data_IF_491142128817
#
_entry.id   IF_491142128817
#
_cell.length_a   1.000
_cell.length_b   1.000
_cell.length_c   1.000
_cell.angle_alpha   90.00
_cell.angle_beta   90.00
_cell.angle_gamma   90.00
#
_symmetry.space_group_name_H-M   'P 1'
#
loop_
_entity.id
_entity.type
_entity.pdbx_description
1 polymer ?
#
# COMPACT_ATOMS: atom_id res chain seq x y z
N UNK A 1 -22.16 -0.88 -45.73
CA UNK A 1 -21.30 -1.87 -44.94
C UNK A 1 -22.26 -3.12 -44.48
N UNK A 2 -21.98 -4.15 -44.69
CA UNK A 2 -22.73 -5.42 -44.11
C UNK A 2 -22.35 -5.57 -42.49
N UNK A 3 -23.62 -5.64 -42.11
CA UNK A 3 -23.68 -6.02 -40.09
C UNK A 3 -23.26 -7.34 -39.92
N UNK A 4 -22.22 -7.78 -38.94
CA UNK A 4 -21.89 -8.76 -38.20
C UNK A 4 -23.12 -9.83 -37.92
N UNK A 5 -24.58 -9.40 -37.84
CA UNK A 5 -25.59 -10.21 -37.50
C UNK A 5 -26.20 -11.17 -38.88
N UNK A 6 -25.56 -10.19 -40.45
CA UNK A 6 -25.67 -11.18 -41.31
C UNK A 6 -24.66 -12.33 -41.85
N UNK A 7 -23.60 -11.95 -41.37
CA UNK A 7 -22.10 -12.96 -41.27
C UNK A 7 -23.02 -14.13 -40.64
N UNK A 8 -23.24 -13.83 -39.53
CA UNK A 8 -23.73 -15.68 -38.32
C UNK A 8 -24.71 -15.96 -38.47
N UNK A 9 -25.97 -15.49 -39.17
CA UNK A 9 -27.53 -15.84 -39.59
C UNK A 9 -27.82 -15.95 -38.37
N UNK A 10 -28.02 -14.91 -37.61
CA UNK A 10 -28.38 -15.03 -36.68
C UNK A 10 -29.66 -14.15 -36.95
N UNK A 11 -31.21 -15.12 -36.44
CA UNK A 11 -32.85 -13.90 -36.41
C UNK A 11 -32.53 -12.54 -35.68
N UNK A 12 -32.60 -10.86 -36.80
CA UNK A 12 -32.85 -10.17 -36.58
C UNK A 12 -34.33 -9.98 -35.54
N UNK A 13 -33.97 -10.02 -34.29
CA UNK A 13 -35.12 -10.02 -33.78
C UNK A 13 -35.43 -8.77 -32.51
N UNK A 14 -35.84 -7.76 -33.11
CA UNK A 14 -36.34 -6.58 -31.62
C UNK A 14 -35.77 -5.50 -31.90
N UNK A 15 -34.52 -5.24 -33.14
CA UNK A 15 -34.20 -3.50 -33.29
C UNK A 15 -34.86 -2.71 -34.49
N UNK A 16 -34.68 -3.69 -35.30
CA UNK A 16 -35.50 -3.41 -37.23
C UNK A 16 -36.58 -2.55 -37.21
N UNK A 17 -37.20 -3.88 -36.25
CA UNK A 17 -39.02 -3.53 -36.80
C UNK A 17 -39.51 -1.95 -36.36
N UNK A 18 -38.30 -1.62 -34.99
CA UNK A 18 -39.75 0.08 -33.96
C UNK A 18 -38.86 0.88 -35.08
N UNK A 19 -37.78 0.62 -35.71
CA UNK A 19 -36.85 1.38 -36.52
C UNK A 19 -37.60 1.68 -37.94
N UNK A 20 -38.39 0.88 -38.61
CA UNK A 20 -39.25 0.86 -39.86
C UNK A 20 -40.21 1.68 -39.68
N UNK A 21 -40.89 1.68 -38.31
CA UNK A 21 -42.37 1.65 -38.43
C UNK A 21 -42.14 3.67 -38.00
N UNK A 22 -40.91 3.96 -37.47
CA UNK A 22 -40.48 5.33 -37.09
C UNK A 22 -40.34 6.25 -38.61
N UNK A 23 -40.00 4.93 -39.87
CA UNK A 23 -39.66 5.78 -40.61
C UNK A 23 -40.70 7.03 -42.07
N UNK A 24 -41.93 6.49 -41.54
CA UNK A 24 -42.99 6.69 -42.41
C UNK A 24 -43.23 8.46 -42.05
N UNK A 25 -43.19 8.93 -40.85
CA UNK A 25 -43.44 10.05 -40.85
C UNK A 25 -41.98 11.03 -40.72
N UNK A 26 -42.67 11.89 -41.25
CA UNK A 26 -41.35 13.22 -41.42
C UNK A 26 -39.61 13.08 -41.15
N UNK A 27 -39.48 12.04 -41.88
CA UNK A 27 -37.76 11.75 -41.98
C UNK A 27 -36.64 12.15 -41.06
N UNK A 28 -36.52 13.50 -41.71
CA UNK A 28 -35.46 14.28 -41.08
C UNK A 28 -35.61 14.81 -39.53
N UNK A 29 -37.02 15.08 -38.94
CA UNK A 29 -37.21 15.85 -37.55
C UNK A 29 -37.45 14.56 -36.77
N UNK A 30 -37.40 13.36 -37.22
CA UNK A 30 -37.69 11.91 -35.87
C UNK A 30 -35.85 11.73 -36.21
N UNK A 31 -35.34 11.45 -37.33
CA UNK A 31 -33.94 11.02 -37.28
C UNK A 31 -32.87 12.13 -36.56
N UNK A 32 -33.00 13.24 -37.01
CA UNK A 32 -32.24 14.47 -35.78
C UNK A 32 -32.62 14.29 -34.12
N UNK A 33 -34.33 13.77 -34.16
CA UNK A 33 -34.65 13.60 -32.61
C UNK A 33 -33.92 12.30 -31.97
N UNK A 34 -33.62 11.73 -32.35
CA UNK A 34 -33.56 10.08 -32.15
C UNK A 34 -31.38 10.37 -32.11
N UNK A 35 -31.15 10.76 -32.87
CA UNK A 35 -29.43 11.15 -33.10
C UNK A 35 -29.53 12.18 -31.84
N UNK A 36 -30.02 13.17 -31.72
CA UNK A 36 -30.47 13.83 -30.35
C UNK A 36 -30.17 12.87 -29.17
N UNK A 37 -31.14 12.31 -29.03
CA UNK A 37 -31.12 11.05 -27.59
C UNK A 37 -30.14 10.43 -27.85
N UNK A 38 -29.66 10.11 -28.77
CA UNK A 38 -28.29 8.65 -28.41
C UNK A 38 -27.12 9.72 -28.18
N UNK A 39 -27.44 11.14 -28.63
CA UNK A 39 -26.22 11.68 -27.58
C UNK A 39 -26.04 12.12 -26.24
N UNK A 40 -27.13 12.46 -25.87
CA UNK A 40 -28.01 12.69 -24.34
C UNK A 40 -27.92 11.54 -23.48
N UNK A 41 -28.06 10.58 -24.60
CA UNK A 41 -27.30 9.19 -23.34
C UNK A 41 -26.37 8.75 -23.59
N UNK A 42 -25.48 9.64 -24.53
CA UNK A 42 -24.16 8.89 -24.35
C UNK A 42 -23.68 10.03 -23.31
N UNK A 43 -23.80 11.27 -23.27
CA UNK A 43 -23.32 12.28 -22.50
C UNK A 43 -23.65 11.87 -20.93
N UNK A 44 -24.87 11.34 -20.41
CA UNK A 44 -25.36 10.99 -19.62
C UNK A 44 -24.43 9.60 -18.74
N UNK A 45 -23.94 8.62 -19.79
CA UNK A 45 -22.94 8.19 -19.39
C UNK A 45 -21.83 8.52 -19.37
N UNK A 46 -21.27 9.31 -20.06
CA UNK A 46 -20.27 10.08 -19.70
C UNK A 46 -20.19 10.64 -18.53
N UNK A 47 -21.26 11.45 -18.31
CA UNK A 47 -21.17 12.02 -16.99
C UNK A 47 -21.48 10.80 -15.65
N UNK A 48 -21.88 10.15 -16.11
CA UNK A 48 -22.25 8.92 -14.86
C UNK A 48 -20.68 8.40 -14.54
N UNK A 49 -19.80 8.05 -15.71
CA UNK A 49 -18.70 7.72 -15.33
C UNK A 49 -17.50 8.55 -14.88
N UNK A 50 -17.65 9.94 -15.22
CA UNK A 50 -17.04 10.86 -14.56
C UNK A 50 -17.18 11.31 -12.99
N UNK A 51 -18.70 11.27 -12.91
CA UNK A 51 -19.47 11.47 -11.36
C UNK A 51 -18.86 9.90 -10.45
N UNK A 52 -18.54 8.91 -11.07
CA UNK A 52 -18.37 8.22 -10.22
C UNK A 52 -16.28 8.15 -9.94
N UNK A 53 -16.09 8.56 -10.78
CA UNK A 53 -14.19 8.43 -10.60
C UNK A 53 -14.06 10.23 -9.83
N UNK A 54 -14.90 11.05 -10.08
CA UNK A 54 -14.75 12.56 -8.93
C UNK A 54 -15.01 11.74 -7.20
N UNK A 55 -15.97 10.92 -7.57
CA UNK A 55 -16.73 10.59 -6.25
C UNK A 55 -15.41 9.53 -5.39
N UNK A 56 -14.97 8.75 -6.10
CA UNK A 56 -13.86 7.86 -5.72
C UNK A 56 -12.60 8.15 -5.43
N UNK A 57 -12.17 9.63 -6.17
CA UNK A 57 -11.51 10.12 -6.02
C UNK A 57 -11.19 10.99 -4.96
N UNK A 58 -12.53 11.60 -4.33
CA UNK A 58 -12.87 12.07 -3.41
C UNK A 58 -12.73 12.01 -1.89
N UNK A 59 -13.29 10.24 -2.11
CA UNK A 59 -13.15 9.76 -1.03
C UNK A 59 -12.04 8.83 -0.26
N UNK A 60 -11.27 8.50 -1.46
CA UNK A 60 -9.78 8.13 -1.47
C UNK A 60 -8.89 9.75 -0.35
N UNK A 61 -9.28 10.58 -1.18
CA UNK A 61 -8.19 11.69 -0.38
C UNK A 61 -8.98 12.47 0.67
N UNK A 62 -10.03 12.35 1.14
CA UNK A 62 -10.63 12.39 2.68
C UNK A 62 -10.02 11.77 3.40
N UNK A 63 -9.99 10.11 2.69
CA UNK A 63 -9.68 9.46 3.66
C UNK A 63 -8.20 9.41 4.29
N UNK A 64 -7.06 9.54 3.34
CA UNK A 64 -6.07 9.93 3.14
C UNK A 64 -6.12 11.38 4.37
N UNK A 65 -6.77 12.00 4.06
CA UNK A 65 -6.44 13.15 5.35
C UNK A 65 -6.71 12.88 7.05
N UNK A 66 -7.75 11.71 6.75
CA UNK A 66 -8.47 11.69 8.12
C UNK A 66 -7.38 10.84 9.16
N UNK A 67 -6.52 9.67 7.79
CA UNK A 67 -5.42 8.87 8.14
C UNK A 67 -4.49 9.66 9.03
N UNK A 68 -3.97 10.51 8.01
CA UNK A 68 -2.46 11.58 8.44
C UNK A 68 -2.84 12.49 9.78
N UNK A 69 -4.36 12.84 9.66
CA UNK A 69 -4.88 13.57 10.98
C UNK A 69 -4.69 12.18 12.89
N UNK A 70 -5.59 11.56 11.95
CA UNK A 70 -5.17 10.62 13.33
C UNK A 70 -3.43 9.91 13.68
N UNK A 71 -2.76 9.99 12.21
CA UNK A 71 -1.57 9.24 12.73
C UNK A 71 -0.55 10.62 13.47
N UNK A 72 -1.20 11.51 13.05
CA UNK A 72 -0.60 12.72 13.87
C UNK A 72 -0.58 12.29 15.13
N UNK A 73 -1.59 12.73 15.80
CA UNK A 73 -2.61 12.39 16.93
C UNK A 73 -2.51 11.31 17.95
N UNK A 74 -1.71 10.03 16.75
CA UNK A 74 -1.55 8.91 17.74
C UNK A 74 0.30 9.02 18.15
N UNK A 75 0.77 9.79 17.10
CA UNK A 75 2.53 10.09 17.26
C UNK A 75 2.34 11.35 18.29
N UNK A 76 1.73 11.97 18.57
CA UNK A 76 1.57 13.11 19.70
C UNK A 76 0.99 12.37 20.95
N UNK A 77 0.35 11.48 21.02
CA UNK A 77 -0.27 10.42 22.52
C UNK A 77 0.88 10.22 22.87
N UNK A 78 1.56 8.91 22.21
CA UNK A 78 2.60 8.09 22.79
C UNK A 78 4.05 8.55 22.55
N UNK A 79 3.84 9.86 22.37
CA UNK A 79 5.12 9.95 22.71
C UNK A 79 6.57 9.69 22.31
N UNK A 80 6.52 8.78 20.99
CA UNK A 80 7.85 8.18 20.17
C UNK A 80 9.25 8.82 20.95
N UNK A 81 9.96 8.54 21.96
CA UNK A 81 10.87 9.25 22.38
C UNK A 81 11.98 9.86 20.99
N UNK A 82 12.06 11.10 21.44
CA UNK A 82 12.24 12.27 20.74
C UNK A 82 14.15 11.90 19.92
N UNK A 83 13.94 11.02 19.15
CA UNK A 83 15.61 10.74 18.61
C UNK A 83 15.83 9.37 19.34
N UNK A 84 16.46 8.35 18.84
CA UNK A 84 17.24 7.29 20.10
C UNK A 84 18.48 7.44 19.71
N UNK A 85 18.57 8.24 20.84
CA UNK A 85 20.21 8.94 21.20
C UNK A 85 21.25 7.61 21.68
N UNK A 86 20.58 6.46 21.07
CA UNK A 86 21.57 5.13 21.22
C UNK A 86 22.99 5.38 19.85
N UNK A 87 23.98 5.94 20.87
CA UNK A 87 25.31 5.56 20.22
C UNK A 87 25.88 4.28 20.22
N UNK A 88 25.25 3.61 19.33
CA UNK A 88 25.13 2.26 19.18
C UNK A 88 27.10 2.10 19.06
N UNK A 89 27.63 1.64 19.48
CA UNK A 89 29.16 1.42 20.05
C UNK A 89 29.07 0.85 18.40
N UNK A 90 29.67 2.00 17.72
CA UNK A 90 30.03 1.34 16.27
C UNK A 90 31.47 0.21 16.42
N UNK A 91 30.62 -1.18 16.31
CA UNK A 91 31.26 -2.56 16.44
C UNK A 91 32.55 -2.12 15.36
N UNK A 92 33.44 -2.85 15.34
CA UNK A 92 34.63 -3.61 14.59
C UNK A 92 34.56 -3.69 13.64
N UNK A 93 34.52 -2.96 12.41
CA UNK A 93 33.75 -4.08 10.83
C UNK A 93 34.28 -4.83 10.85
N UNK A 94 33.52 -5.77 10.54
CA UNK A 94 33.53 -7.78 10.04
C UNK A 94 33.44 -7.48 8.60
N UNK A 95 34.42 -9.15 8.29
CA UNK A 95 35.00 -9.51 6.95
C UNK A 95 33.31 -9.74 6.23
N UNK A 96 32.54 -10.68 7.17
CA UNK A 96 31.04 -11.09 6.88
C UNK A 96 30.15 -10.03 7.43
N UNK A 97 29.55 -10.23 5.98
CA UNK A 97 27.84 -9.66 6.71
C UNK A 97 26.77 -10.20 6.85
N UNK A 98 25.89 -10.27 8.16
CA UNK A 98 24.72 -11.03 8.41
C UNK A 98 23.64 -9.80 7.38
N UNK A 99 22.38 -10.95 6.69
CA UNK A 99 21.26 -10.31 6.38
C UNK A 99 20.04 -11.28 7.35
N UNK A 100 19.25 -10.13 7.76
CA UNK A 100 18.07 -10.29 8.35
C UNK A 100 16.93 -10.02 7.15
N UNK A 101 16.03 -10.85 6.48
CA UNK A 101 15.09 -10.87 5.76
C UNK A 101 13.62 -10.88 6.44
N UNK A 102 13.33 -10.32 6.06
CA UNK A 102 11.78 -9.32 6.32
C UNK A 102 10.90 -9.40 4.68
N UNK A 103 9.65 -10.13 4.74
CA UNK A 103 8.83 -10.30 3.44
C UNK A 103 7.56 -10.94 4.13
N UNK A 104 6.37 -10.48 3.67
CA UNK A 104 5.04 -10.59 3.69
C UNK A 104 4.72 -10.76 5.39
N UNK A 105 5.02 -9.89 6.44
CA UNK A 105 5.05 -9.45 7.34
C UNK A 105 3.15 -9.22 7.58
N UNK A 106 3.02 -8.65 6.71
CA UNK A 106 1.06 -8.20 7.01
C UNK A 106 0.99 -8.06 8.49
N UNK A 107 1.27 -6.78 9.02
CA UNK A 107 0.67 -6.16 10.24
C UNK A 107 -0.54 -5.97 9.61
N UNK A 108 -1.35 -5.86 11.07
CA UNK A 108 -3.12 -5.33 11.05
C UNK A 108 -3.53 -6.64 10.30
N UNK A 109 -3.07 -8.10 10.03
CA UNK A 109 -4.38 -9.10 10.04
C UNK A 109 -4.41 -9.62 11.28
N UNK A 110 -5.35 -10.89 11.36
CA UNK A 110 -5.48 -11.04 12.29
C UNK A 110 -6.54 -12.31 11.56
N UNK A 111 -5.28 -13.80 11.86
CA UNK A 111 -5.52 -14.62 11.67
C UNK A 111 -5.93 -16.07 12.97
N UNK A 112 -7.19 -16.17 13.05
CA UNK A 112 -7.34 -17.34 14.46
C UNK A 112 -7.82 -18.71 13.51
N UNK A 113 -6.87 -19.46 13.30
CA UNK A 113 -7.54 -20.87 12.57
C UNK A 113 -6.32 -21.59 14.33
N UNK A 114 -7.11 -23.00 13.69
CA UNK A 114 -6.51 -24.02 14.67
C UNK A 114 -5.04 -24.46 14.51
N UNK A 115 -4.61 -24.49 13.31
CA UNK A 115 -3.46 -24.36 12.75
C UNK A 115 -2.41 -23.29 12.60
N UNK A 116 -3.06 -21.78 13.10
CA UNK A 116 -2.17 -20.77 12.48
C UNK A 116 -2.87 -19.65 13.76
N UNK A 117 -1.97 -18.65 14.17
CA UNK A 117 -2.70 -17.46 14.65
C UNK A 117 -1.86 -16.51 14.53
N UNK A 118 -2.42 -15.56 14.25
CA UNK A 118 -1.35 -13.92 13.97
C UNK A 118 -2.54 -13.06 14.40
N UNK A 119 -1.68 -11.74 15.16
CA UNK A 119 -2.05 -10.89 15.58
C UNK A 119 -0.23 -9.95 15.61
N UNK A 120 -0.90 -8.73 16.27
CA UNK A 120 0.59 -7.88 16.43
C UNK A 120 1.48 -8.61 17.56
N UNK A 121 0.89 -9.05 18.51
CA UNK A 121 1.46 -9.86 20.03
C UNK A 121 2.26 -10.72 19.34
N UNK A 122 1.97 -11.25 18.38
CA UNK A 122 2.16 -12.93 17.61
C UNK A 122 3.76 -12.26 16.25
N UNK A 123 3.23 -11.24 16.15
CA UNK A 123 4.25 -10.91 15.10
C UNK A 123 5.30 -10.39 15.57
N UNK A 124 5.39 -9.41 16.81
CA UNK A 124 6.27 -8.99 17.44
C UNK A 124 6.75 -10.42 18.51
N UNK A 125 6.54 -11.52 18.73
CA UNK A 125 6.92 -12.52 19.67
C UNK A 125 7.82 -13.45 18.42
N UNK A 126 7.26 -13.32 17.24
CA UNK A 126 8.30 -14.11 15.59
C UNK A 126 9.39 -13.24 16.05
N UNK A 127 9.29 -12.00 15.77
CA UNK A 127 9.93 -10.74 15.25
C UNK A 127 11.16 -11.06 16.54
N UNK A 128 10.83 -11.25 17.76
CA UNK A 128 11.57 -11.76 18.81
C UNK A 128 12.57 -12.77 18.93
N UNK A 129 11.99 -13.92 18.65
CA UNK A 129 12.19 -15.29 18.14
C UNK A 129 13.46 -15.28 17.44
N UNK A 130 13.34 -14.69 15.66
CA UNK A 130 13.83 -13.89 14.95
C UNK A 130 15.32 -13.27 15.44
N UNK A 131 15.01 -12.37 16.05
CA UNK A 131 16.34 -11.81 16.52
C UNK A 131 17.13 -12.36 17.26
N UNK A 132 16.54 -13.14 17.96
CA UNK A 132 17.22 -13.90 19.03
C UNK A 132 18.09 -15.29 18.47
N UNK A 133 17.38 -15.64 17.47
CA UNK A 133 17.99 -16.76 16.55
C UNK A 133 19.45 -16.10 15.94
N UNK A 134 19.34 -14.88 15.47
CA UNK A 134 20.14 -14.46 14.53
C UNK A 134 21.28 -13.68 15.68
N UNK A 135 21.03 -13.32 16.50
CA UNK A 135 22.21 -12.91 17.22
C UNK A 135 22.74 -13.98 17.89
N UNK A 136 22.99 -15.36 18.04
CA UNK A 136 23.09 -16.36 18.05
C UNK A 136 24.12 -16.81 17.19
N UNK A 137 23.40 -16.86 15.87
CA UNK A 137 24.14 -16.99 14.72
C UNK A 137 25.06 -16.53 14.48
N UNK A 138 24.86 -14.82 14.23
CA UNK A 138 26.28 -14.16 13.94
C UNK A 138 26.95 -13.89 15.16
N UNK A 139 26.92 -13.94 16.19
CA UNK A 139 27.76 -14.31 17.31
C UNK A 139 28.74 -15.27 17.26
N UNK A 140 28.01 -16.40 16.85
CA UNK A 140 29.21 -17.41 16.69
C UNK A 140 30.12 -17.45 15.62
N UNK A 141 30.03 -16.44 14.68
CA UNK A 141 30.37 -16.24 13.09
C UNK A 141 31.16 -14.73 13.55
N UNK A 142 31.41 -14.64 14.27
CA UNK A 142 32.12 -13.05 14.59
C UNK A 142 31.17 -11.89 13.69
N UNK A 143 29.91 -12.28 13.12
CA UNK A 143 29.39 -10.77 12.63
C UNK A 143 29.08 -9.59 13.51
N UNK A 144 29.81 -8.46 12.44
CA UNK A 144 29.12 -7.31 12.95
C UNK A 144 28.79 -6.08 12.47
N UNK A 145 28.39 -6.64 10.98
CA UNK A 145 27.78 -5.29 10.38
C UNK A 145 26.69 -6.36 9.76
N UNK A 146 25.28 -5.92 9.48
CA UNK A 146 23.78 -6.17 9.47
C UNK A 146 23.35 -5.55 8.39
N UNK A 147 22.70 -6.38 7.60
CA UNK A 147 21.66 -5.81 6.35
C UNK A 147 19.94 -6.20 6.93
N UNK A 148 19.24 -5.35 7.19
CA UNK A 148 18.22 -6.04 7.60
C UNK A 148 16.92 -5.63 6.00
N UNK A 149 16.88 -6.50 5.21
CA UNK A 149 15.80 -5.70 3.93
C UNK A 149 14.94 -6.54 3.92
N UNK A 150 13.87 -5.08 4.26
CA UNK A 150 12.18 -5.70 4.51
C UNK A 150 11.91 -5.70 2.44
N UNK A 151 10.98 -6.91 2.02
CA UNK A 151 11.26 -6.91 0.43
C UNK A 151 9.36 -6.72 0.34
N UNK A 152 8.84 -5.76 1.37
CA UNK A 152 7.12 -5.20 1.29
C UNK A 152 6.27 -5.77 1.73
N UNK A 153 5.34 -5.77 1.52
CA UNK A 153 3.96 -6.36 2.22
C UNK A 153 4.17 -5.87 3.78
N UNK A 154 4.08 -5.26 4.35
CA UNK A 154 4.40 -4.91 6.18
C UNK A 154 2.95 -4.84 6.29
N UNK A 155 2.08 -4.02 5.25
CA UNK A 155 0.87 -4.19 5.94
C UNK A 155 0.00 -3.88 4.84
N UNK A 156 -1.48 -4.90 5.44
CA UNK A 156 -2.47 -4.66 4.15
C UNK A 156 -3.11 -3.24 3.59
N UNK A 157 -3.78 -3.10 2.77
CA UNK A 157 -4.89 -2.11 2.41
C UNK A 157 -5.71 -2.46 2.16
N UNK A 158 -6.70 -1.95 2.76
CA UNK A 158 -8.28 -1.97 2.55
C UNK A 158 -8.49 -1.69 0.57
N UNK A 159 -8.94 -3.17 -0.03
CA UNK A 159 -9.43 -3.47 -1.43
C UNK A 159 -10.82 -2.60 -1.59
N UNK A 160 -11.52 -1.85 -0.55
CA UNK A 160 -12.90 -1.19 -0.67
C UNK A 160 -13.04 0.27 -0.36
N UNK A 161 -13.13 1.03 -1.21
CA UNK A 161 -13.28 2.55 -1.21
C UNK A 161 -13.96 2.96 0.39
N UNK A 162 -15.52 2.63 0.51
CA UNK A 162 -15.79 2.41 1.45
C UNK A 162 -15.46 2.38 3.09
N UNK A 163 -14.50 1.06 2.58
CA UNK A 163 -13.67 0.52 3.92
C UNK A 163 -12.56 1.34 4.43
N UNK A 164 -11.93 2.53 3.69
CA UNK A 164 -10.94 2.95 3.39
C UNK A 164 -10.96 4.06 4.67
N UNK A 165 -12.41 4.35 4.13
CA UNK A 165 -12.74 5.83 4.84
C UNK A 165 -13.29 6.17 6.63
N UNK A 166 -13.61 4.44 6.95
CA UNK A 166 -14.15 3.98 8.16
C UNK A 166 -13.01 3.21 8.64
N UNK A 167 -12.14 2.43 7.86
CA UNK A 167 -11.00 1.77 8.70
C UNK A 167 -9.79 3.19 8.80
N UNK A 168 -9.28 4.30 8.19
CA UNK A 168 -8.29 5.34 8.59
C UNK A 168 -7.83 5.49 9.89
N UNK A 169 -8.99 5.22 10.67
CA UNK A 169 -8.30 5.23 12.54
C UNK A 169 -8.05 4.24 12.74
N UNK A 170 -7.66 3.15 12.59
CA UNK A 170 -7.44 1.38 12.40
C UNK A 170 -6.34 1.69 12.09
N UNK A 171 -6.34 2.03 10.66
CA UNK A 171 -5.17 2.14 9.48
C UNK A 171 -3.75 2.98 10.36
N UNK A 172 -4.25 4.40 10.78
CA UNK A 172 -2.88 5.02 11.57
C UNK A 172 -2.45 4.24 12.90
N UNK A 173 -3.17 3.82 13.60
CA UNK A 173 -3.33 3.36 14.75
C UNK A 173 -1.96 1.74 14.31
N UNK A 174 -2.37 0.91 13.08
CA UNK A 174 -1.57 -0.19 13.08
C UNK A 174 -0.16 0.14 11.99
N UNK A 175 -0.39 1.16 11.75
CA UNK A 175 1.17 2.06 10.54
C UNK A 175 2.01 2.15 12.31
N UNK A 176 1.35 2.98 13.25
CA UNK A 176 1.81 3.33 14.62
C UNK A 176 2.16 2.08 15.72
N UNK A 177 1.73 0.77 15.53
CA UNK A 177 2.04 -0.66 16.30
C UNK A 177 3.02 -1.10 15.29
N UNK A 178 3.24 -0.70 14.41
CA UNK A 178 4.34 -1.34 13.15
C UNK A 178 5.66 -1.10 13.29
N UNK A 179 5.37 0.40 13.31
CA UNK A 179 6.43 1.32 13.26
C UNK A 179 7.55 0.97 14.82
N UNK A 180 6.05 0.96 15.83
CA UNK A 180 7.22 0.56 17.14
C UNK A 180 7.86 -0.49 17.77
N UNK A 181 6.61 -1.58 16.92
CA UNK A 181 7.98 -3.00 16.63
C UNK A 181 8.98 -3.31 16.01
N UNK A 182 8.92 -2.50 15.02
CA UNK A 182 10.05 -2.19 14.14
C UNK A 182 11.40 -1.45 14.65
N UNK A 183 10.56 -0.61 15.43
CA UNK A 183 11.79 -0.03 15.71
C UNK A 183 12.22 -0.77 17.32
N UNK A 184 11.91 -1.47 17.75
CA UNK A 184 12.09 -2.06 19.24
C UNK A 184 13.09 -3.18 18.39
N UNK A 185 12.83 -3.81 17.53
CA UNK A 185 13.69 -4.97 16.70
C UNK A 185 15.40 -4.31 16.49
N UNK A 186 14.66 -3.26 15.88
CA UNK A 186 16.00 -2.15 15.35
C UNK A 186 17.20 -1.73 16.43
N UNK A 187 16.44 -1.71 17.26
CA UNK A 187 17.47 -1.31 18.76
C UNK A 187 17.80 -2.37 19.29
N UNK A 188 17.21 -3.31 19.57
CA UNK A 188 17.64 -4.60 19.97
C UNK A 188 18.75 -5.43 19.51
N UNK A 189 18.88 -5.41 18.05
CA UNK A 189 19.80 -5.40 16.85
C UNK A 189 21.59 -3.98 17.31
N UNK A 190 20.57 -3.28 17.22
CA UNK A 190 21.99 -1.95 17.10
C UNK A 190 22.62 -1.76 18.77
N UNK A 191 22.26 -2.27 19.59
CA UNK A 191 22.82 -2.84 21.02
C UNK A 191 24.46 -3.43 20.23
N UNK A 192 24.00 -4.57 19.40
CA UNK A 192 25.60 -5.74 19.25
C UNK A 192 26.18 -5.17 18.17
N UNK A 193 25.44 -4.74 16.74
CA UNK A 193 25.71 -4.66 15.28
C UNK A 193 25.58 -3.50 14.50
N UNK A 194 26.42 -3.37 13.55
CA UNK A 194 26.59 -1.97 12.70
C UNK A 194 25.26 -2.52 11.75
N UNK A 195 23.81 -1.75 12.10
CA UNK A 195 22.89 -1.77 11.21
C UNK A 195 22.71 -1.14 9.70
N UNK A 196 22.38 -1.52 8.72
CA UNK A 196 21.79 -0.87 7.41
C UNK A 196 20.17 -1.71 6.93
N UNK A 197 19.60 -0.73 6.52
CA UNK A 197 18.15 -0.88 6.28
C UNK A 197 17.81 -0.93 5.00
N UNK A 198 17.37 -1.71 4.65
CA UNK A 198 17.10 -1.73 3.19
C UNK A 198 15.48 -2.21 2.93
N UNK A 199 14.56 -1.28 2.41
CA UNK A 199 12.98 -1.40 1.86
C UNK A 199 12.57 -1.53 0.69
N UNK A 200 12.02 -2.47 0.10
CA UNK A 200 10.72 -2.35 -1.39
C UNK A 200 9.74 -2.52 -1.20
N UNK A 201 8.47 -1.64 -1.86
CA UNK A 201 7.23 -1.51 -1.33
C UNK A 201 6.40 -2.46 -2.45
N UNK A 202 5.91 -3.15 -1.25
CA UNK A 202 5.21 -4.51 -1.83
C UNK A 202 3.79 -4.10 -2.23
N UNK A 203 2.76 -5.00 -2.83
CA UNK A 203 1.42 -4.47 -3.92
C UNK A 203 0.35 -4.27 -3.15
N UNK A 204 0.28 -5.32 -2.06
CA UNK A 204 -0.73 -5.11 -1.00
C UNK A 204 -0.65 -3.75 0.26
N UNK A 205 0.48 -3.48 0.35
CA UNK A 205 0.49 -2.15 1.20
C UNK A 205 0.31 -0.69 0.41
N UNK A 206 -0.40 -0.68 -0.99
CA UNK A 206 -0.60 0.04 -1.86
C UNK A 206 -2.31 0.93 -1.48
N UNK A 207 -2.46 2.08 -1.45
CA UNK A 207 -3.73 2.25 -1.14
C UNK A 207 -4.23 2.58 -2.41
N UNK A 208 -3.83 3.32 -3.87
CA UNK A 208 -4.40 3.19 -4.76
C UNK A 208 -4.53 1.80 -5.29
N UNK A 209 -5.07 1.24 -6.34
CA UNK A 209 -4.92 0.32 -7.02
C UNK A 209 -4.39 0.45 -9.06
N UNK A 210 -4.47 1.46 -9.02
CA UNK A 210 -3.55 1.73 -10.15
C UNK A 210 -1.85 1.97 -9.77
N UNK A 211 -1.65 1.24 -10.55
CA UNK A 211 0.03 1.24 -10.45
C UNK A 211 -0.28 2.65 -11.81
N UNK A 212 0.55 3.62 -10.33
CA UNK A 212 1.64 5.22 -11.36
C UNK A 212 2.87 5.22 -11.55
N UNK A 213 3.54 5.23 -12.54
CA UNK A 213 5.12 5.62 -12.44
C UNK A 213 5.36 6.88 -11.76
N UNK A 214 4.65 7.56 -11.24
CA UNK A 214 4.72 8.79 -10.76
C UNK A 214 5.31 8.45 -9.11
N UNK A 215 6.58 9.28 -8.84
CA UNK A 215 7.00 9.17 -7.07
C UNK A 215 5.53 10.03 -6.19
N UNK A 216 4.77 10.73 -6.37
CA UNK A 216 3.54 10.84 -5.97
C UNK A 216 2.86 9.64 -5.59
N UNK A 217 2.85 8.71 -6.02
CA UNK A 217 1.85 7.19 -6.14
C UNK A 217 2.63 6.42 -5.82
N UNK A 218 3.67 6.04 -5.56
CA UNK A 218 5.14 4.84 -4.49
C UNK A 218 4.80 6.02 -3.28
N UNK A 219 4.02 6.79 -2.69
CA UNK A 219 4.46 7.94 -1.29
C UNK A 219 3.10 7.21 -1.08
N UNK A 220 1.70 6.82 -2.22
CA UNK A 220 0.83 6.08 -1.14
C UNK A 220 0.94 4.72 -1.09
N UNK A 221 1.76 4.43 -0.26
CA UNK A 221 2.15 3.17 0.47
C UNK A 221 2.41 2.93 1.91
N UNK A 222 1.83 2.35 2.78
CA UNK A 222 2.23 2.25 4.10
C UNK A 222 3.66 1.20 4.31
N UNK A 223 4.06 0.78 3.33
CA UNK A 223 5.62 0.36 3.66
C UNK A 223 6.18 1.20 3.32
N UNK A 224 6.40 2.55 2.82
CA UNK A 224 6.89 3.84 2.21
C UNK A 224 7.03 4.45 3.71
N UNK A 225 5.41 4.72 3.99
CA UNK A 225 4.91 5.49 5.22
C UNK A 225 5.87 5.10 6.55
N UNK A 226 6.11 3.59 6.83
CA UNK A 226 6.46 3.02 7.96
C UNK A 226 8.05 3.22 7.74
N UNK A 227 8.88 2.85 6.97
CA UNK A 227 10.04 3.47 6.30
C UNK A 227 10.57 4.68 6.65
N UNK A 228 9.81 5.47 6.38
CA UNK A 228 10.13 7.17 6.05
C UNK A 228 10.12 7.28 7.91
N UNK A 229 9.28 7.15 8.61
CA UNK A 229 9.00 7.46 9.79
C UNK A 229 9.61 6.84 10.83
N UNK A 230 10.49 5.38 10.33
CA UNK A 230 11.69 4.84 11.08
C UNK A 230 12.75 4.96 10.88
N UNK A 231 12.93 6.13 9.61
CA UNK A 231 14.24 6.94 9.01
C UNK A 231 14.52 7.91 10.25
N UNK A 232 13.19 9.17 9.85
CA UNK A 232 12.70 10.09 11.25
C UNK A 232 13.36 9.84 12.05
N UNK A 233 12.81 8.47 12.64
CA UNK A 233 12.96 8.29 14.48
C UNK A 233 14.63 7.96 14.91
N UNK A 234 15.53 7.93 13.60
CA UNK A 234 16.29 7.03 13.60
C UNK A 234 17.92 7.36 12.80
N UNK A 235 17.23 9.46 12.79
CA UNK A 235 18.05 9.98 11.73
C UNK A 235 19.45 10.84 12.91
N UNK A 236 18.94 10.44 14.07
CA UNK A 236 20.13 11.05 14.98
C UNK A 236 21.26 9.74 15.31
N UNK A 237 20.80 8.89 14.78
CA UNK A 237 21.02 7.19 15.31
C UNK A 237 22.32 7.01 14.23
N UNK A 238 23.24 5.63 14.50
CA UNK A 238 24.01 5.05 13.82
C UNK A 238 23.94 4.06 12.88
N UNK A 239 22.47 4.03 12.79
CA UNK A 239 21.90 2.91 11.50
C UNK A 239 21.60 3.48 10.35
N UNK A 240 22.10 2.93 9.69
CA UNK A 240 21.77 3.48 8.43
C UNK A 240 20.84 2.98 7.42
N UNK A 241 19.98 3.69 7.05
CA UNK A 241 18.65 3.77 5.99
C UNK A 241 19.32 3.71 4.44
N UNK A 242 19.40 3.13 3.62
CA UNK A 242 19.06 2.89 2.46
C UNK A 242 18.50 3.63 1.41
N UNK A 243 19.05 4.34 0.47
CA UNK A 243 18.12 5.53 -0.50
C UNK A 243 18.21 4.89 -1.91
N UNK A 244 17.11 4.69 -2.26
CA UNK A 244 16.86 4.04 -3.52
C UNK A 244 15.76 4.76 -4.65
N UNK A 245 15.62 4.62 -5.52
CA UNK A 245 14.48 5.20 -6.30
C UNK A 245 12.70 4.73 -5.51
N UNK A 246 12.20 5.71 -5.81
CA UNK A 246 10.84 5.27 -5.09
C UNK A 246 10.05 3.86 -6.17
N UNK A 247 10.19 4.00 -7.42
CA UNK A 247 9.54 3.09 -8.60
C UNK A 247 10.34 1.87 -8.52
N UNK A 248 11.83 2.05 -8.20
CA UNK A 248 12.62 0.94 -8.57
C UNK A 248 13.81 0.65 -7.10
N UNK A 249 13.03 0.85 -5.83
CA UNK A 249 13.94 0.33 -4.99
C UNK A 249 14.36 -1.31 -4.71
N UNK A 250 15.63 -1.39 -6.26
CA UNK A 250 16.37 -2.96 -5.80
C UNK A 250 17.77 -2.04 -5.34
N UNK A 251 17.99 -2.74 -4.21
CA UNK A 251 19.51 -2.85 -3.59
C UNK A 251 20.46 -4.00 -3.89
#
# INVERSE_FOLDING_TARGET
QESIAKYFKCGVRTVSSRIAEIKASDNEIVKTALKLAKQKQQLSDINRIERKTFREGVRLENALVVYNEELIKVLKKYDLPNFVKEKGTKSKKSNLTGIIHLTDVHFNELVNLSINQYDFSIASKRLKKLVNKAKIYFNSFGIKDVLITMTGDLMNSDRRLDELLSQATNRSKATFLSVSILRQTFLDLASNYNLTIANVIGNESRISKEVGWAESVASDNYDYTIYNILKLLFEKSNIRFLEGDLVEQVI
#
